data_IF_775839420378
#
_entry.id   IF_775839420378
#
_cell.length_a   1.000
_cell.length_b   1.000
_cell.length_c   1.000
_cell.angle_alpha   90.00
_cell.angle_beta   90.00
_cell.angle_gamma   90.00
#
_symmetry.space_group_name_H-M   'P 1'
#
loop_
_entity.id
_entity.type
_entity.pdbx_description
1 polymer ?
#
# COMPACT_ATOMS: atom_id res chain seq x y z
N UNK A 1 -7.09 -22.33 -11.09
CA UNK A 1 -7.51 -21.54 -10.29
C UNK A 1 -5.99 -20.82 -9.89
N UNK A 2 -5.77 -19.56 -10.31
CA UNK A 2 -4.67 -18.72 -10.19
C UNK A 2 -5.42 -18.41 -8.60
N UNK A 3 -3.83 -18.34 -7.85
CA UNK A 3 -4.22 -18.07 -6.24
C UNK A 3 -4.29 -16.36 -6.03
N UNK A 4 -5.90 -16.08 -5.41
CA UNK A 4 -5.65 -14.56 -5.12
C UNK A 4 -4.49 -13.91 -5.03
N UNK A 5 -3.41 -13.69 -6.05
CA UNK A 5 -2.42 -13.36 -5.68
C UNK A 5 -2.49 -12.23 -4.41
N UNK A 6 -1.71 -12.32 -2.91
CA UNK A 6 -1.53 -11.03 -2.29
C UNK A 6 -0.48 -9.90 -3.42
N UNK A 7 -1.16 -8.89 -3.23
CA UNK A 7 -1.28 -7.85 -4.03
C UNK A 7 0.10 -6.93 -2.91
N UNK A 8 0.02 -7.35 -2.01
CA UNK A 8 0.89 -6.46 -1.09
C UNK A 8 2.20 -7.18 -1.40
N UNK A 9 1.85 -8.37 -0.96
CA UNK A 9 3.28 -9.27 -1.39
C UNK A 9 4.11 -8.78 -3.14
N UNK A 10 3.11 -8.90 -3.70
CA UNK A 10 3.73 -8.73 -4.87
C UNK A 10 4.29 -7.19 -5.47
N UNK A 11 3.59 -6.11 -4.55
CA UNK A 11 3.90 -4.72 -5.22
C UNK A 11 5.54 -4.73 -4.28
N UNK A 12 5.70 -5.15 -3.42
CA UNK A 12 6.60 -5.20 -2.64
C UNK A 12 7.83 -5.77 -2.85
N UNK A 13 7.62 -7.10 -3.33
CA UNK A 13 8.89 -8.43 -4.22
C UNK A 13 9.09 -7.55 -5.18
N UNK A 14 8.11 -6.71 -6.02
CA UNK A 14 8.15 -6.36 -7.33
C UNK A 14 9.36 -5.34 -7.20
N UNK A 15 9.21 -4.24 -6.09
CA UNK A 15 9.97 -3.11 -5.71
C UNK A 15 11.61 -3.29 -5.17
N UNK A 16 11.59 -4.84 -5.13
CA UNK A 16 12.79 -5.05 -4.09
C UNK A 16 13.72 -5.56 -5.17
N UNK A 17 12.91 -5.93 -6.83
CA UNK A 17 13.59 -6.38 -7.88
C UNK A 17 13.98 -4.83 -8.91
N UNK A 18 13.96 -3.61 -8.06
CA UNK A 18 13.47 -3.29 -8.83
C UNK A 18 15.30 -2.01 -8.90
N UNK A 19 16.03 -1.71 -9.76
CA UNK A 19 16.96 -0.70 -9.85
C UNK A 19 16.44 0.65 -8.91
N UNK A 20 17.25 1.36 -8.09
CA UNK A 20 17.56 2.31 -6.90
C UNK A 20 16.73 3.33 -7.47
N UNK A 21 17.13 3.90 -8.39
CA UNK A 21 16.50 5.23 -8.75
C UNK A 21 14.83 4.74 -9.49
N UNK A 22 14.61 3.57 -10.22
CA UNK A 22 13.18 3.26 -10.32
C UNK A 22 12.33 2.82 -8.67
N UNK A 23 12.78 2.29 -8.09
CA UNK A 23 12.38 1.61 -6.74
C UNK A 23 12.30 3.31 -6.19
N UNK A 24 13.04 4.23 -6.31
CA UNK A 24 12.84 5.68 -5.54
C UNK A 24 11.35 6.32 -6.30
N UNK A 25 10.67 6.32 -7.61
CA UNK A 25 9.89 6.81 -7.85
C UNK A 25 8.74 5.51 -7.49
N UNK A 26 8.60 5.07 -7.48
CA UNK A 26 7.62 3.84 -7.19
C UNK A 26 7.00 4.11 -5.70
N UNK A 27 7.76 4.11 -4.92
CA UNK A 27 8.19 4.32 -3.05
C UNK A 27 7.77 5.84 -2.83
N UNK A 28 7.64 6.70 -3.79
CA UNK A 28 7.44 8.00 -3.99
C UNK A 28 5.17 8.32 -3.72
N UNK A 29 5.08 6.99 -4.37
CA UNK A 29 3.24 6.90 -4.09
C UNK A 29 2.99 6.40 -3.57
N UNK A 30 3.69 5.48 -2.58
CA UNK A 30 3.28 4.71 -1.50
C UNK A 30 3.71 5.46 -0.31
N UNK A 31 2.58 4.96 1.21
CA UNK A 31 2.66 5.13 2.61
C UNK A 31 2.85 3.98 2.95
N UNK A 32 2.97 4.17 4.15
CA UNK A 32 2.99 2.46 4.86
C UNK A 32 1.53 2.34 5.37
N UNK A 33 0.47 3.49 5.56
CA UNK A 33 -1.11 3.53 5.62
C UNK A 33 -1.44 2.91 4.33
N UNK A 34 -1.35 2.39 3.00
CA UNK A 34 -1.47 2.03 1.83
C UNK A 34 -1.50 -0.07 2.45
N UNK A 35 -0.91 -0.15 3.79
CA UNK A 35 -0.84 -1.81 3.10
C UNK A 35 -1.59 -1.95 5.07
N UNK A 36 -2.16 -3.25 4.98
CA UNK A 36 -2.51 -4.12 5.67
C UNK A 36 -2.29 -5.02 6.27
N UNK A 37 -1.00 -5.49 6.14
CA UNK A 37 0.08 -6.41 6.52
C UNK A 37 1.04 -5.17 7.26
N UNK A 38 1.22 -5.88 8.62
CA UNK A 38 2.13 -4.48 9.36
C UNK A 38 3.27 -5.14 8.96
N UNK A 39 3.95 -6.26 8.00
CA UNK A 39 4.74 -6.83 7.54
C UNK A 39 5.56 -5.89 6.27
N UNK A 40 4.30 -5.52 5.61
CA UNK A 40 4.31 -5.12 3.97
C UNK A 40 4.94 -3.68 4.41
N UNK A 41 3.85 -3.20 5.61
CA UNK A 41 4.20 -1.61 6.00
C UNK A 41 5.65 -1.31 6.30
N UNK A 42 5.91 -2.28 7.19
CA UNK A 42 7.52 -2.58 7.72
C UNK A 42 7.97 -2.01 6.49
N UNK A 43 8.68 -2.93 5.95
CA UNK A 43 9.37 -3.58 4.57
C UNK A 43 9.26 -2.20 3.59
N UNK A 44 8.58 -1.32 3.81
CA UNK A 44 8.50 -0.24 2.58
C UNK A 44 8.29 1.23 3.39
N UNK A 45 8.68 0.87 4.54
CA UNK A 45 9.57 1.93 5.45
C UNK A 45 10.56 1.71 5.29
N UNK A 46 10.97 0.81 5.41
CA UNK A 46 12.56 0.10 5.72
C UNK A 46 12.93 0.94 4.43
N UNK A 47 12.71 0.25 3.01
CA UNK A 47 12.94 0.77 2.09
C UNK A 47 13.23 2.30 1.50
N UNK A 48 12.39 3.04 1.97
CA UNK A 48 11.96 4.37 1.73
C UNK A 48 13.20 5.50 3.14
N UNK A 49 13.35 4.61 3.98
CA UNK A 49 14.58 5.14 5.03
C UNK A 49 15.98 4.76 4.22
N UNK A 50 15.93 3.53 3.54
CA UNK A 50 17.40 3.44 3.00
C UNK A 50 17.61 3.79 1.70
N UNK A 51 16.39 4.13 0.96
CA UNK A 51 16.84 5.00 0.02
C UNK A 51 16.72 6.60 0.14
N UNK A 52 16.73 7.32 1.40
CA UNK A 52 16.83 8.47 2.00
C UNK A 52 18.29 8.39 2.67
N UNK A 53 18.75 7.51 3.15
CA UNK A 53 20.19 6.96 3.41
C UNK A 53 21.09 6.84 2.32
N UNK A 54 20.94 6.73 1.28
CA UNK A 54 21.39 6.71 0.05
C UNK A 54 21.91 5.37 -0.40
N UNK A 55 21.71 4.13 0.18
CA UNK A 55 21.81 2.63 -0.30
C UNK A 55 22.06 2.46 -1.64
N UNK A 56 22.00 1.91 -2.21
CA UNK A 56 22.72 1.37 -3.29
C UNK A 56 22.39 0.03 -4.17
N UNK A 57 21.60 -0.28 -2.88
CA UNK A 57 20.41 -1.63 -3.57
C UNK A 57 19.08 -1.55 -2.85
N UNK A 58 18.16 -2.24 -2.82
CA UNK A 58 16.88 -2.26 -2.42
C UNK A 58 16.35 -4.15 -2.49
N UNK A 59 17.66 -4.98 -2.95
CA UNK A 59 17.29 -6.21 -2.45
C UNK A 59 16.42 -6.58 -1.43
N UNK A 60 16.26 -8.26 -0.79
CA UNK A 60 15.70 -8.67 0.39
C UNK A 60 17.23 -8.56 1.65
N UNK A 61 18.05 -8.99 1.25
CA UNK A 61 19.26 -8.72 2.07
C UNK A 61 19.94 -7.25 2.26
N UNK A 62 20.01 -6.51 1.37
CA UNK A 62 19.86 -5.25 1.79
C UNK A 62 19.16 -4.53 3.03
N UNK A 63 17.96 -4.68 2.67
CA UNK A 63 16.49 -4.57 3.44
C UNK A 63 16.83 -4.91 4.95
N UNK A 64 16.78 -6.53 4.89
CA UNK A 64 17.17 -7.24 6.22
C UNK A 64 18.72 -6.63 7.33
N UNK A 65 19.45 -6.74 6.43
CA UNK A 65 21.17 -5.61 7.39
C UNK A 65 20.81 -4.38 7.10
N UNK A 66 20.00 -3.33 6.64
CA UNK A 66 19.52 -2.01 7.20
C UNK A 66 18.89 -2.27 8.68
N UNK A 67 17.62 -2.83 8.40
CA UNK A 67 16.75 -3.54 9.77
C UNK A 67 17.56 -4.13 10.79
N UNK A 68 18.62 -4.80 10.64
CA UNK A 68 19.40 -5.01 11.82
C UNK A 68 20.24 -3.75 12.22
N UNK A 69 20.96 -3.02 11.62
CA UNK A 69 22.17 -2.00 11.64
C UNK A 69 21.24 -0.81 12.49
N UNK A 70 19.81 -0.84 11.95
CA UNK A 70 19.43 0.62 12.60
C UNK A 70 18.18 -0.10 13.78
N UNK A 71 18.40 -1.11 14.03
CA UNK A 71 17.17 -1.37 14.53
C UNK A 71 16.01 -1.06 14.82
N UNK A 72 15.36 -0.55 13.68
CA UNK A 72 14.05 -0.40 12.87
C UNK A 72 13.21 -1.33 12.99
N UNK A 73 13.33 -2.56 13.35
CA UNK A 73 12.51 -3.94 13.81
C UNK A 73 13.01 -4.15 15.05
N UNK A 74 12.54 -4.15 16.47
CA UNK A 74 12.57 -4.24 17.73
C UNK A 74 11.95 -5.93 17.98
N UNK A 75 12.82 -6.13 18.65
CA UNK A 75 12.55 -7.74 18.85
C UNK A 75 12.68 -9.09 17.99
N UNK A 76 13.55 -9.90 18.01
CA UNK A 76 14.34 -11.26 17.24
C UNK A 76 13.27 -11.92 16.46
N UNK A 77 11.57 -11.80 17.29
CA UNK A 77 10.46 -12.40 16.47
C UNK A 77 10.15 -12.00 15.94
N UNK A 78 9.60 -10.81 15.66
CA UNK A 78 9.37 -9.79 14.62
C UNK A 78 9.92 -9.31 13.24
N UNK A 79 11.49 -9.45 13.84
CA UNK A 79 12.79 -9.19 12.91
C UNK A 79 12.50 -10.43 11.90
N UNK A 80 12.29 -11.63 12.74
CA UNK A 80 12.32 -13.20 11.84
C UNK A 80 10.79 -13.18 10.42
N UNK A 81 9.79 -12.56 11.31
CA UNK A 81 8.51 -12.71 10.77
C UNK A 81 9.18 -11.62 9.30
N UNK A 82 9.31 -10.83 9.58
CA UNK A 82 9.67 -9.41 8.00
C UNK A 82 10.69 -10.43 7.79
N UNK A 83 11.68 -11.01 7.61
CA UNK A 83 12.52 -11.94 6.89
C UNK A 83 12.32 -12.93 6.20
N UNK A 84 11.25 -14.18 6.84
CA UNK A 84 10.25 -14.67 6.17
C UNK A 84 9.57 -13.85 5.15
N UNK A 85 8.58 -13.42 5.47
CA UNK A 85 7.87 -12.29 4.36
C UNK A 85 8.34 -11.53 3.26
N UNK A 86 9.45 -10.80 3.49
CA UNK A 86 10.39 -10.50 2.80
C UNK A 86 10.96 -11.57 1.75
N UNK A 87 11.56 -12.44 1.80
CA UNK A 87 12.06 -13.50 0.98
C UNK A 87 10.87 -13.97 0.63
N UNK A 88 9.87 -14.31 1.00
CA UNK A 88 8.13 -14.83 0.40
C UNK A 88 7.57 -14.10 -0.74
N UNK A 89 7.85 -12.59 -0.58
CA UNK A 89 7.43 -11.51 -1.16
C UNK A 89 8.22 -11.45 -2.55
N UNK A 90 9.48 -11.34 -2.14
CA UNK A 90 10.63 -11.27 -3.49
C UNK A 90 10.04 -12.53 -4.52
N UNK A 91 10.10 -13.87 -3.91
CA UNK A 91 10.29 -15.01 -4.35
C UNK A 91 8.99 -15.31 -4.96
N UNK A 92 7.76 -15.09 -4.43
CA UNK A 92 6.07 -14.94 -5.47
C UNK A 92 6.20 -14.21 -6.18
N UNK A 93 6.53 -12.95 -6.39
CA UNK A 93 6.37 -12.01 -7.30
C UNK A 93 7.13 -11.76 -8.53
N UNK A 94 5.91 -12.14 -9.43
CA UNK A 94 6.21 -12.23 -10.63
C UNK A 94 7.34 -11.11 -11.67
N UNK A 95 8.39 -11.77 -12.02
CA UNK A 95 9.30 -10.57 -12.73
C UNK A 95 8.51 -10.05 -14.14
N UNK A 96 8.00 -9.24 -13.81
CA UNK A 96 7.42 -8.24 -14.95
C UNK A 96 7.00 -7.01 -14.48
N UNK A 97 8.41 -5.90 -14.44
CA UNK A 97 8.33 -4.63 -13.59
C UNK A 97 7.43 -3.72 -14.42
N UNK A 98 6.95 -4.14 -15.72
CA UNK A 98 5.90 -2.89 -16.49
C UNK A 98 4.65 -2.99 -15.62
N UNK A 99 4.64 -4.41 -14.77
CA UNK A 99 3.19 -4.40 -14.37
C UNK A 99 2.85 -3.52 -12.99
N UNK A 100 3.96 -2.86 -12.41
CA UNK A 100 4.14 -2.38 -10.62
C UNK A 100 3.35 -1.31 -10.83
N UNK A 101 3.41 -0.23 -11.05
CA UNK A 101 2.31 0.58 -11.49
C UNK A 101 0.29 0.64 -11.52
N UNK A 102 0.02 -1.14 -12.30
CA UNK A 102 -1.17 -1.49 -12.12
C UNK A 102 -1.46 -1.88 -10.66
N UNK A 103 -0.33 -2.92 -10.16
CA UNK A 103 -0.69 -3.36 -8.85
C UNK A 103 -0.65 -2.25 -7.46
N UNK A 104 0.19 -1.04 -8.29
CA UNK A 104 0.46 0.21 -6.90
C UNK A 104 -1.16 0.69 -7.01
N UNK A 105 -1.96 1.07 -8.54
CA UNK A 105 -3.04 1.71 -8.87
C UNK A 105 -4.09 0.88 -7.86
N UNK A 106 -3.81 -0.16 -7.98
CA UNK A 106 -5.08 -1.31 -7.50
C UNK A 106 -4.87 -1.02 -5.75
N UNK A 107 -3.61 -1.08 -5.28
CA UNK A 107 -3.08 -1.16 -3.78
C UNK A 107 -4.42 0.50 -3.19
N UNK A 108 -3.70 1.54 -3.82
CA UNK A 108 -4.15 2.47 -3.56
C UNK A 108 -5.84 2.87 -3.79
N UNK A 109 -6.27 2.46 -4.75
CA UNK A 109 -8.04 1.93 -4.75
C UNK A 109 -8.61 1.37 -3.83
N UNK A 110 -7.53 0.09 -3.26
CA UNK A 110 -7.90 -0.69 -2.05
C UNK A 110 -7.94 -0.15 -0.67
N UNK A 111 -6.98 0.98 -1.35
CA UNK A 111 -6.68 1.52 0.17
C UNK A 111 -7.76 2.86 0.20
N UNK A 112 -8.03 3.47 -0.56
CA UNK A 112 -9.12 4.58 -1.00
C UNK A 112 -10.48 3.72 -0.24
N UNK A 113 -10.53 2.55 -0.45
CA UNK A 113 -11.96 2.12 -0.22
C UNK A 113 -12.15 1.46 1.31
N UNK A 114 -11.60 1.32 1.76
CA UNK A 114 -10.81 0.83 3.28
C UNK A 114 -11.24 2.04 3.71
N UNK A 115 -10.33 3.20 3.60
CA UNK A 115 -10.78 4.45 4.21
C UNK A 115 -12.03 5.34 4.26
N UNK A 116 -12.63 5.39 2.46
CA UNK A 116 -14.31 5.72 3.00
C UNK A 116 -14.96 4.97 3.97
N UNK A 117 -14.62 3.58 4.21
CA UNK A 117 -15.80 2.37 5.16
C UNK A 117 -15.58 2.99 6.56
N UNK A 118 -13.85 3.02 6.79
CA UNK A 118 -13.40 3.75 8.27
C UNK A 118 -14.09 4.99 8.53
N UNK A 119 -14.15 6.25 7.34
CA UNK A 119 -14.65 7.15 7.71
C UNK A 119 -15.94 6.99 7.73
N UNK A 120 -16.95 6.60 7.16
CA UNK A 120 -18.59 6.28 7.16
C UNK A 120 -18.59 5.76 8.59
N UNK A 121 -18.15 4.54 9.43
CA UNK A 121 -17.77 4.33 10.75
C UNK A 121 -17.75 5.11 11.87
N UNK A 122 -16.53 6.34 11.36
CA UNK A 122 -16.45 7.69 12.90
C UNK A 122 -17.38 8.26 12.39
N UNK A 123 -18.23 8.72 11.38
CA UNK A 123 -19.23 9.81 11.27
C UNK A 123 -20.44 8.94 11.72
N UNK A 124 -20.62 8.10 12.11
CA UNK A 124 -21.60 7.33 12.04
C UNK A 124 -21.83 7.10 13.84
N UNK A 125 -20.50 6.81 14.35
CA UNK A 125 -20.35 7.01 15.44
C UNK A 125 -20.64 8.62 16.45
N UNK A 126 -20.00 9.64 15.79
CA UNK A 126 -20.06 10.52 15.99
C UNK A 126 -21.47 11.20 15.78
N UNK A 127 -22.28 10.99 15.53
CA UNK A 127 -23.54 11.23 15.33
C UNK A 127 -23.84 11.02 16.41
N UNK A 128 -24.18 8.93 16.88
CA UNK A 128 -24.87 8.90 17.89
C UNK A 128 -24.28 9.23 19.23
N UNK A 129 -22.89 9.54 19.49
CA UNK A 129 -22.52 9.72 20.59
C UNK A 129 -21.39 11.14 20.93
N UNK A 130 -21.61 12.23 19.71
CA UNK A 130 -20.69 13.08 19.82
C UNK A 130 -22.04 14.78 20.03
N UNK A 131 -20.84 15.12 20.69
CA UNK A 131 -21.64 17.14 20.48
C UNK A 131 -21.18 17.25 18.78
N UNK A 132 -22.28 18.47 18.52
CA UNK A 132 -22.33 19.02 17.55
C UNK A 132 -21.01 19.13 16.58
N UNK A 133 -20.22 19.96 17.50
CA UNK A 133 -18.36 20.31 17.04
C UNK A 133 -18.13 19.17 16.83
N UNK A 134 -17.74 18.25 17.46
CA UNK A 134 -17.75 16.55 17.22
C UNK A 134 -17.99 16.15 15.31
N UNK A 135 -18.94 16.36 14.76
CA UNK A 135 -19.88 15.96 13.83
C UNK A 135 -18.98 16.87 12.57
N UNK A 136 -18.90 18.51 13.35
CA UNK A 136 -18.84 18.93 12.18
C UNK A 136 -17.07 19.00 12.06
N UNK A 137 -16.46 18.82 13.09
CA UNK A 137 -14.88 18.21 12.92
C UNK A 137 -14.58 17.09 11.67
N UNK A 138 -15.64 16.19 12.11
CA UNK A 138 -15.71 14.75 11.50
C UNK A 138 -16.06 14.87 9.83
N UNK A 139 -16.79 15.85 9.60
CA UNK A 139 -17.03 16.32 8.17
C UNK A 139 -15.79 16.68 7.30
N UNK A 140 -15.24 17.82 8.24
CA UNK A 140 -14.26 18.50 7.10
C UNK A 140 -13.29 17.84 7.28
N UNK A 141 -12.74 17.07 8.23
CA UNK A 141 -11.18 16.90 8.18
C UNK A 141 -11.27 15.27 7.68
N UNK A 142 -12.24 14.46 7.96
CA UNK A 142 -12.57 13.08 7.45
C UNK A 142 -12.73 13.36 6.01
N UNK A 143 -13.21 14.44 5.08
CA UNK A 143 -13.89 14.56 3.93
C UNK A 143 -12.09 14.90 3.05
N UNK A 144 -11.82 16.22 4.11
CA UNK A 144 -10.19 16.49 3.40
C UNK A 144 -9.36 15.33 2.99
N UNK A 145 -9.23 14.53 3.93
CA UNK A 145 -8.41 12.87 4.35
C UNK A 145 -8.45 12.16 3.24
N UNK A 146 -10.09 11.92 2.76
CA UNK A 146 -10.73 10.94 1.66
C UNK A 146 -10.17 11.81 0.56
N UNK A 147 -10.32 12.85 0.30
CA UNK A 147 -9.69 13.59 -0.65
C UNK A 147 -8.15 13.64 -1.20
N UNK A 148 -7.46 13.71 -0.17
CA UNK A 148 -6.22 12.95 -0.18
C UNK A 148 -5.87 12.06 -1.03
N UNK A 149 -6.27 10.73 -0.81
CA UNK A 149 -6.56 9.33 -0.99
C UNK A 149 -7.01 9.44 -2.09
N UNK A 150 -7.76 10.14 -2.27
CA UNK A 150 -8.42 10.22 -4.25
C UNK A 150 -7.80 10.57 -5.06
N UNK A 151 -6.81 11.80 -5.04
CA UNK A 151 -5.97 12.94 -5.14
C UNK A 151 -5.19 11.87 -5.75
N UNK A 152 -4.78 10.71 -4.68
CA UNK A 152 -3.35 9.88 -5.03
C UNK A 152 -3.74 8.82 -6.19
N UNK A 153 -4.58 8.57 -6.12
CA UNK A 153 -5.20 7.35 -6.98
C UNK A 153 -5.83 7.60 -8.37
N UNK A 154 -5.97 9.69 -8.53
CA UNK A 154 -6.73 9.83 -9.95
C UNK A 154 -5.37 10.71 -10.45
N UNK A 155 -4.63 10.76 -9.71
CA UNK A 155 -3.02 12.25 -10.33
C UNK A 155 -2.36 10.63 -11.47
N UNK A 156 -2.65 9.76 -10.92
CA UNK A 156 -1.77 8.90 -12.06
C UNK A 156 -2.76 7.12 -12.50
N UNK A 157 -3.37 7.55 -13.30
CA UNK A 157 -4.56 7.08 -13.89
C UNK A 157 -3.56 5.67 -14.44
N UNK A 158 -3.00 4.53 -14.38
CA UNK A 158 -3.83 3.40 -15.36
C UNK A 158 -4.57 3.33 -15.25
N UNK A 159 -5.68 3.53 -16.66
CA UNK A 159 -7.14 3.47 -16.82
C UNK A 159 -7.54 2.21 -16.62
N UNK A 160 -7.70 1.64 -15.35
CA UNK A 160 -8.81 0.69 -15.08
C UNK A 160 -10.07 1.39 -15.88
N UNK A 161 -10.64 0.51 -16.89
CA UNK A 161 -11.30 0.77 -17.40
C UNK A 161 -12.77 -0.49 -16.62
N UNK A 162 -13.48 1.11 -16.29
CA UNK A 162 -14.92 0.42 -15.95
C UNK A 162 -15.40 -0.58 -16.35
N UNK A 163 -15.33 -2.14 -15.79
CA UNK A 163 -15.99 -3.12 -16.21
C UNK A 163 -17.52 -2.56 -16.18
N UNK A 164 -17.82 -1.97 -17.20
CA UNK A 164 -19.39 -2.02 -17.46
C UNK A 164 -19.65 -2.93 -17.71
N UNK A 165 -20.86 -3.14 -16.71
CA UNK A 165 -22.16 -4.28 -15.72
C UNK A 165 -22.82 -4.49 -17.20
N UNK A 166 -22.09 -5.64 -17.22
CA UNK A 166 -22.88 -6.67 -18.55
C UNK A 166 -24.29 -7.23 -17.71
N UNK A 167 -25.36 -6.08 -17.18
CA UNK A 167 -26.68 -6.33 -17.35
C UNK A 167 -27.10 -6.14 -18.26
N UNK A 168 -26.99 -6.18 -19.88
CA UNK A 168 -27.53 -5.62 -20.97
C UNK A 168 -27.88 -6.98 -22.32
N UNK A 169 -27.39 -8.11 -21.91
CA UNK A 169 -27.82 -8.84 -23.00
C UNK A 169 -28.64 -10.43 -22.74
N UNK A 170 -29.85 -10.40 -22.63
CA UNK A 170 -30.52 -11.77 -22.82
C UNK A 170 -31.82 -11.62 -22.60
N UNK A 171 -32.56 -10.66 -23.92
CA UNK A 171 -34.15 -10.33 -24.18
C UNK A 171 -34.14 -11.12 -25.57
N UNK A 172 -34.60 -11.64 -26.19
CA UNK A 172 -34.81 -12.13 -27.34
C UNK A 172 -35.20 -13.67 -27.50
#
# INVERSE_FOLDING_TARGET
MIPATDLEAVTVGLLMQLPVDTARLHLARLEPGDFTDWRAATTVTLLADMLTAGLSSVDPAAVLGYALRTGAVAGEHKLKRVAEWIADAHRTAPFVPATLDFHIDLLLEATYRRHVVQYATRLSQAEKNGALDLLDGQITTGYARLKTYRDRFTTHPARLHAVTDHTGQGAA
#
